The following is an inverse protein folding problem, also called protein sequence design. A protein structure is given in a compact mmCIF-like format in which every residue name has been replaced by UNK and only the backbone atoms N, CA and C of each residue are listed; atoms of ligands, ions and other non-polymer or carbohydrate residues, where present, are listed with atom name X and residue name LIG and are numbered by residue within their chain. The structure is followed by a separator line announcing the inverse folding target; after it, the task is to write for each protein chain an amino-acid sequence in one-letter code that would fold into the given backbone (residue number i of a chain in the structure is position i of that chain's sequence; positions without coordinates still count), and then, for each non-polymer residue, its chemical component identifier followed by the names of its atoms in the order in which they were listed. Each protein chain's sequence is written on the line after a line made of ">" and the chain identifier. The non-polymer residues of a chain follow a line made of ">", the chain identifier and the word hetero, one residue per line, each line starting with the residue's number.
data_IF_266420599641
#
_entry.id   IF_266420599641
#
_cell.length_a   1.000
_cell.length_b   1.000
_cell.length_c   1.000
_cell.angle_alpha   90.00
_cell.angle_beta   90.00
_cell.angle_gamma   90.00
#
_symmetry.space_group_name_H-M   'P 1'
#
loop_
_entity.id
_entity.type
_entity.pdbx_description
1 polymer ?
#
# COMPACT_ATOMS: atom_id res chain seq x y z
N UNK A 1 10.45 -8.80 8.01
CA UNK A 1 9.90 -7.58 8.07
C UNK A 1 8.84 -6.84 6.75
N UNK A 2 8.42 -6.71 7.43
CA UNK A 2 7.33 -6.13 6.02
C UNK A 2 8.00 -5.31 5.02
N UNK A 3 8.09 -5.37 3.61
CA UNK A 3 8.54 -5.20 2.97
C UNK A 3 7.37 -4.33 1.44
N UNK A 4 7.65 -3.12 1.17
CA UNK A 4 6.60 -2.96 -0.14
C UNK A 4 6.85 -3.92 -1.18
N UNK A 5 5.22 -4.56 -1.76
CA UNK A 5 5.34 -4.80 -3.15
C UNK A 5 5.75 -4.15 -4.02
N UNK A 6 5.98 -2.88 -4.48
CA UNK A 6 6.22 -2.15 -5.53
C UNK A 6 7.76 -2.01 -5.76
N UNK A 7 8.27 -1.99 -4.47
CA UNK A 7 10.04 -1.17 -4.19
C UNK A 7 11.01 -2.05 -3.47
N UNK A 8 10.29 -2.98 -2.90
CA UNK A 8 11.01 -3.82 -1.76
C UNK A 8 11.56 -2.80 -0.79
N UNK A 9 11.04 -1.84 -0.37
CA UNK A 9 11.10 -1.10 0.69
C UNK A 9 10.77 -1.17 1.66
N UNK A 10 11.72 -2.04 2.60
CA UNK A 10 11.39 -2.90 4.14
C UNK A 10 11.69 -1.63 5.37
N UNK A 11 11.06 -1.34 6.13
CA UNK A 11 11.19 -0.11 7.19
C UNK A 11 12.50 -0.55 7.60
N UNK A 12 13.66 0.39 7.39
CA UNK A 12 14.96 -0.09 8.21
C UNK A 12 14.87 0.23 9.46
N UNK A 13 15.08 -0.14 10.59
CA UNK A 13 15.36 0.68 11.99
C UNK A 13 16.38 1.68 11.89
N UNK A 14 17.54 1.69 10.94
CA UNK A 14 18.47 2.96 10.98
C UNK A 14 18.24 4.06 9.92
N UNK A 15 17.14 3.41 8.91
CA UNK A 15 16.40 4.22 8.20
C UNK A 15 15.74 5.75 8.48
N UNK A 16 16.52 7.13 8.82
CA UNK A 16 15.72 8.51 9.25
C UNK A 16 14.32 8.58 8.26
N UNK A 17 13.99 7.74 7.29
CA UNK A 17 13.57 7.84 6.51
C UNK A 17 11.80 8.05 7.02
N UNK A 18 10.85 9.35 7.39
CA UNK A 18 9.70 9.77 7.25
C UNK A 18 8.59 8.26 7.63
N UNK A 19 7.09 8.77 8.35
CA UNK A 19 6.65 8.01 8.54
C UNK A 19 5.77 7.26 7.75
N UNK A 20 6.21 6.19 7.24
CA UNK A 20 6.12 5.16 5.90
C UNK A 20 5.06 4.45 6.69
N UNK A 21 3.50 4.48 6.40
CA UNK A 21 3.12 3.80 6.93
C UNK A 21 2.80 2.27 5.84
N UNK A 22 2.46 1.10 6.28
CA UNK A 22 1.70 0.14 5.29
C UNK A 22 0.69 -0.17 5.09
N UNK A 23 -0.07 -0.49 3.74
CA UNK A 23 -1.10 -0.77 3.88
C UNK A 23 -1.40 -1.98 3.09
N UNK A 24 -2.51 -2.85 3.49
CA UNK A 24 -3.01 -4.33 2.93
C UNK A 24 -3.38 -3.69 1.41
N UNK A 25 -3.57 -4.59 0.33
CA UNK A 25 -4.46 -4.65 -0.85
C UNK A 25 -5.83 -5.03 -0.14
N UNK A 26 -6.38 -4.53 -1.25
CA UNK A 26 -8.11 -4.99 -0.47
C UNK A 26 -8.45 -6.35 -1.64
N UNK A 27 -7.74 -7.20 -1.10
CA UNK A 27 -8.21 -8.79 -2.00
C UNK A 27 -9.32 -9.39 -1.90
N UNK A 28 -10.19 -8.70 -0.65
CA UNK A 28 -11.80 -8.93 -0.75
C UNK A 28 -12.45 -8.65 -1.37
N UNK A 29 -12.29 -7.08 -1.86
CA UNK A 29 -13.21 -6.36 -2.53
C UNK A 29 -12.73 -6.06 -3.80
N UNK A 30 -13.42 -6.56 -4.69
CA UNK A 30 -13.14 -6.85 -6.40
C UNK A 30 -13.07 -5.65 -6.82
N UNK A 31 -14.16 -4.76 -6.64
CA UNK A 31 -14.53 -3.80 -7.27
C UNK A 31 -13.38 -2.48 -7.06
N UNK A 32 -13.08 -2.54 -5.73
CA UNK A 32 -11.31 -1.47 -4.90
C UNK A 32 -10.31 -2.53 -5.85
N UNK A 33 -10.34 -3.44 -6.25
CA UNK A 33 -9.03 -4.22 -6.61
C UNK A 33 -8.44 -4.07 -7.91
N UNK A 34 -10.01 -3.82 -8.51
CA UNK A 34 -10.06 -3.10 -9.94
C UNK A 34 -9.22 -2.07 -10.35
N UNK A 35 -9.46 -0.79 -9.55
CA UNK A 35 -8.20 0.03 -9.65
C UNK A 35 -7.30 -0.25 -9.22
N UNK A 36 -7.03 -1.07 -8.21
CA UNK A 36 -5.21 -1.65 -7.98
C UNK A 36 -4.99 -2.01 -8.89
N UNK A 37 -5.35 -2.76 -9.83
CA UNK A 37 -5.08 -3.47 -11.24
C UNK A 37 -4.02 -2.48 -11.93
N UNK A 38 -4.55 -1.25 -12.28
CA UNK A 38 -4.16 -0.05 -13.04
C UNK A 38 -2.99 0.27 -12.64
N UNK A 39 -3.03 0.59 -11.50
CA UNK A 39 -2.07 0.82 -10.87
C UNK A 39 -1.15 0.06 -10.62
N UNK A 40 -1.07 -1.07 -10.53
CA UNK A 40 0.21 -2.42 -10.50
C UNK A 40 0.70 -2.41 -11.89
N UNK A 41 0.04 -2.28 -12.75
CA UNK A 41 0.13 -2.72 -14.09
C UNK A 41 0.76 -1.51 -14.57
N UNK A 42 0.42 0.14 -14.44
CA UNK A 42 1.18 1.18 -14.71
C UNK A 42 3.09 1.02 -13.65
N UNK A 43 2.98 0.50 -12.85
CA UNK A 43 4.35 0.22 -12.29
C UNK A 43 5.05 -1.49 -12.49
N UNK A 44 4.48 -2.01 -13.70
CA UNK A 44 4.90 -3.67 -14.25
C UNK A 44 4.90 -4.51 -13.46
N UNK A 45 3.66 -4.14 -12.81
CA UNK A 45 3.78 -4.90 -11.71
C UNK A 45 2.14 -6.09 -11.71
N UNK A 46 2.05 -7.22 -11.58
CA UNK A 46 1.00 -7.85 -11.82
C UNK A 46 0.13 -8.15 -10.21
N UNK A 47 -1.00 -8.42 -9.88
CA UNK A 47 -1.75 -8.69 -9.37
C UNK A 47 -2.08 -10.20 -8.63
N UNK A 48 -1.76 -11.12 -9.86
CA UNK A 48 -1.58 -12.24 -9.87
C UNK A 48 -0.40 -12.99 -8.73
N UNK A 49 0.73 -11.79 -7.95
CA UNK A 49 2.14 -12.19 -7.31
C UNK A 49 0.69 -11.51 -6.28
N UNK A 50 0.16 -11.06 -6.19
CA UNK A 50 -0.64 -10.96 -4.59
C UNK A 50 -0.61 -11.48 -3.68
N UNK A 51 -0.42 -11.53 -2.64
CA UNK A 51 -0.80 -12.20 -1.49
C UNK A 51 -1.49 -11.40 -0.14
N UNK A 52 -2.62 -12.30 0.40
CA UNK A 52 -2.82 -11.78 1.92
C UNK A 52 -1.22 -10.80 2.71
N UNK A 53 -0.28 -11.24 2.37
CA UNK A 53 1.13 -10.72 2.93
C UNK A 53 1.50 -8.96 2.24
N UNK A 54 1.06 -9.48 0.53
CA UNK A 54 1.55 -8.07 0.15
C UNK A 54 0.79 -7.16 0.45
N UNK A 55 1.74 -6.16 0.96
CA UNK A 55 2.03 -4.60 1.47
C UNK A 55 2.28 -3.49 0.54
N UNK A 56 1.62 -2.09 0.34
CA UNK A 56 2.52 -0.66 -0.03
C UNK A 56 2.45 -0.06 1.14
N UNK A 57 3.53 0.50 0.69
CA UNK A 57 4.07 1.78 1.61
C UNK A 57 3.02 3.35 1.00
N UNK A 58 2.98 3.94 1.71
CA UNK A 58 2.44 5.56 2.09
C UNK A 58 3.08 6.21 0.80
N UNK A 59 3.72 6.12 0.37
CA UNK A 59 5.20 6.52 -0.19
C UNK A 59 4.67 6.87 -1.73
N UNK A 60 3.17 6.34 -2.17
CA UNK A 60 2.83 6.39 -3.35
C UNK A 60 1.39 7.23 -3.27
N UNK A 61 0.88 7.46 -2.44
CA UNK A 61 -0.95 8.10 -2.37
C UNK A 61 -0.25 9.44 -2.05
N UNK A 62 -0.83 10.24 -2.64
CA UNK A 62 -1.13 11.48 -2.01
C UNK A 62 -1.43 11.56 -0.25
N UNK A 63 -1.43 12.45 0.16
CA UNK A 63 -1.43 12.10 2.04
C UNK A 63 -3.16 12.55 1.59
N UNK A 64 -3.71 13.06 0.77
CA UNK A 64 -5.54 13.39 0.62
C UNK A 64 -6.35 11.88 -0.09
N UNK A 65 -5.74 10.98 -0.48
CA UNK A 65 -6.15 9.59 -0.48
C UNK A 65 -6.11 8.64 0.86
N UNK A 66 -5.68 9.47 1.92
CA UNK A 66 -6.07 8.33 3.02
C UNK A 66 -7.12 9.13 3.84
N UNK A 67 -7.87 7.79 3.84
CA UNK A 67 -9.20 8.50 5.27
C UNK A 67 -8.39 9.48 6.58
N UNK A 68 -8.58 10.57 6.66
CA UNK A 68 -8.01 10.62 7.90
C UNK A 68 -9.37 10.37 9.33
N UNK A 69 -8.62 9.27 9.71
CA UNK A 69 -9.37 9.34 10.78
C UNK A 69 -9.81 10.45 11.82
N UNK A 70 -10.33 10.87 11.38
CA UNK A 70 -11.25 11.85 12.89
C UNK A 70 -11.80 11.33 13.92
N UNK A 71 -11.03 11.64 14.65
CA UNK A 71 -11.19 11.35 16.37
C UNK A 71 -12.28 11.14 16.89
N UNK A 72 -13.31 11.86 16.03
CA UNK A 72 -14.87 11.89 16.38
C UNK A 72 -15.20 10.80 15.45
N UNK A 73 -15.00 9.72 14.90
CA UNK A 73 -15.68 8.70 14.42
C UNK A 73 -15.60 7.13 15.18
N UNK A 74 -15.11 7.39 16.46
CA UNK A 74 -14.99 6.27 17.49
C UNK A 74 -16.03 6.51 18.59
#
# INVERSE_FOLDING_TARGET
>A
MPSCFVYGRSKNPKSKSHDISFHKFPLSNTELMGKWNDFLMANNLSSNNLTKNSIICSCRFDASNFLAINPEDY
#
